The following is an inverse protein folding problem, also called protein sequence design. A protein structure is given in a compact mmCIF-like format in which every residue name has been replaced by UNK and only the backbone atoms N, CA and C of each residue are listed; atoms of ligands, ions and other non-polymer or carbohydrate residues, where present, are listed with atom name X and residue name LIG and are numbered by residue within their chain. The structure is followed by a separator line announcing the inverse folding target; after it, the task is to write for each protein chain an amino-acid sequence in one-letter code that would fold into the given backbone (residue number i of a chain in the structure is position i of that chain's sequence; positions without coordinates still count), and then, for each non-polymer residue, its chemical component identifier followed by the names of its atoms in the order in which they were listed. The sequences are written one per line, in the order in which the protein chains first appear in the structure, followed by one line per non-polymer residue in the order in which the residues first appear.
data_IF_913222490039
#
_entry.id   IF_913222490039
#
_cell.length_a   1.000
_cell.length_b   1.000
_cell.length_c   1.000
_cell.angle_alpha   90.00
_cell.angle_beta   90.00
_cell.angle_gamma   90.00
#
_symmetry.space_group_name_H-M   'P 1'
#
loop_
_entity.id
_entity.type
_entity.pdbx_description
1 polymer ?
#
# COMPACT_ATOMS: atom_id res chain seq x y z
N UNK A 1 11.23 52.57 61.47
CA UNK A 1 11.69 51.27 62.35
C UNK A 1 11.37 50.15 61.97
N UNK A 2 11.83 49.49 62.04
CA UNK A 2 11.71 47.76 61.67
C UNK A 2 11.38 46.60 60.37
N UNK A 3 12.26 47.06 59.42
CA UNK A 3 13.10 45.63 59.51
C UNK A 3 12.85 44.51 59.19
N UNK A 4 12.38 43.75 57.81
CA UNK A 4 12.74 42.50 57.30
C UNK A 4 11.67 41.70 57.77
N UNK A 5 11.55 40.70 57.11
CA UNK A 5 11.96 39.34 57.05
C UNK A 5 11.13 38.86 55.58
N UNK A 6 12.37 38.00 54.51
CA UNK A 6 11.66 37.08 53.54
C UNK A 6 11.81 36.17 53.80
N UNK A 7 10.76 35.14 53.90
CA UNK A 7 11.10 33.57 53.27
C UNK A 7 10.16 33.17 52.47
N UNK A 8 10.55 32.64 51.20
CA UNK A 8 10.47 31.69 50.03
C UNK A 8 9.19 30.41 50.29
N UNK A 9 8.35 31.11 49.47
CA UNK A 9 7.13 29.65 49.26
C UNK A 9 8.41 28.57 48.49
N UNK A 10 8.23 27.64 49.32
CA UNK A 10 8.40 26.56 48.28
C UNK A 10 7.57 26.00 47.52
N UNK A 11 7.20 25.66 46.23
CA UNK A 11 6.07 25.38 45.33
C UNK A 11 6.31 23.56 45.17
N UNK A 12 5.78 22.97 46.27
CA UNK A 12 5.44 21.56 46.37
C UNK A 12 4.41 21.07 44.70
N UNK A 13 5.32 21.21 43.81
CA UNK A 13 4.23 20.06 42.36
C UNK A 13 4.42 18.42 42.88
N UNK A 14 2.71 18.44 43.44
CA UNK A 14 2.54 16.93 43.70
C UNK A 14 2.44 16.33 41.93
N UNK A 15 3.23 15.50 41.96
CA UNK A 15 3.44 14.59 40.47
C UNK A 15 1.76 13.67 41.04
N UNK A 16 0.92 13.71 40.61
CA UNK A 16 -0.11 12.92 40.45
C UNK A 16 0.46 11.89 39.31
N UNK A 17 0.57 10.56 40.15
CA UNK A 17 0.37 9.49 39.73
C UNK A 17 -0.71 8.50 38.80
N UNK A 18 -1.54 9.30 38.56
CA UNK A 18 -2.66 8.31 37.60
C UNK A 18 -1.68 7.08 37.00
N UNK A 19 -1.63 5.96 37.58
CA UNK A 19 -1.97 4.74 37.64
C UNK A 19 -3.37 4.53 37.34
N UNK A 20 -3.40 4.61 36.03
CA UNK A 20 -5.00 3.97 35.21
C UNK A 20 -4.81 2.35 34.90
N UNK A 21 -5.05 1.97 35.65
CA UNK A 21 -5.39 0.16 35.51
C UNK A 21 -5.78 0.11 33.84
N UNK A 22 -5.35 -1.05 33.35
CA UNK A 22 -5.45 -1.52 32.21
C UNK A 22 -6.86 -2.51 32.40
N UNK A 23 -7.75 -1.70 31.35
CA UNK A 23 -9.06 -2.35 31.33
C UNK A 23 -8.50 -2.71 29.78
N UNK A 24 -7.94 -4.40 29.56
CA UNK A 24 -7.42 -4.62 28.50
C UNK A 24 -8.77 -5.22 27.69
N UNK A 25 -9.29 -4.49 27.13
CA UNK A 25 -10.74 -4.98 26.31
C UNK A 25 -10.30 -5.79 25.39
N UNK A 26 -10.48 -7.49 25.14
CA UNK A 26 -9.93 -8.05 24.44
C UNK A 26 -10.45 -7.91 23.34
N UNK A 27 -9.62 -7.57 22.58
CA UNK A 27 -9.49 -7.56 21.06
C UNK A 27 -9.46 -8.45 20.62
N UNK A 28 -10.53 -9.55 19.92
CA UNK A 28 -10.28 -10.86 19.52
C UNK A 28 -9.18 -11.16 18.46
N UNK A 29 -8.15 -11.44 19.33
CA UNK A 29 -7.00 -12.25 19.03
C UNK A 29 -7.42 -13.12 17.47
N UNK A 30 -7.52 -12.91 16.16
CA UNK A 30 -7.82 -13.87 15.35
C UNK A 30 -7.11 -14.82 15.42
N UNK A 31 -7.76 -16.24 15.61
CA UNK A 31 -7.14 -17.58 15.87
C UNK A 31 -6.38 -17.36 14.48
N UNK A 32 -4.79 -17.55 15.01
CA UNK A 32 -4.01 -18.04 14.48
C UNK A 32 -4.87 -19.95 13.91
N UNK A 33 -5.21 -19.99 12.90
CA UNK A 33 -5.76 -21.24 12.51
C UNK A 33 -4.82 -22.19 13.50
N UNK A 34 -5.35 -23.16 14.00
CA UNK A 34 -4.98 -24.24 14.95
C UNK A 34 -3.32 -25.15 14.25
N UNK A 35 -2.38 -25.35 14.85
CA UNK A 35 -0.88 -25.78 13.93
C UNK A 35 -1.73 -26.76 12.71
N UNK A 36 -2.48 -27.51 13.39
CA UNK A 36 -3.07 -28.08 11.79
C UNK A 36 -3.44 -27.65 10.83
N UNK A 37 -3.84 -26.62 10.83
CA UNK A 37 -4.29 -26.08 9.38
C UNK A 37 -2.98 -26.26 8.62
N UNK A 38 -3.08 -27.03 7.16
CA UNK A 38 -1.95 -26.61 6.62
C UNK A 38 -2.16 -25.39 5.64
N UNK A 39 -1.01 -24.76 5.77
CA UNK A 39 -1.04 -23.60 4.58
C UNK A 39 -0.89 -24.11 3.22
N UNK A 40 -2.15 -23.46 2.51
CA UNK A 40 -2.01 -23.29 1.13
C UNK A 40 -0.32 -23.85 0.63
N UNK A 41 -0.29 -24.92 -0.13
CA UNK A 41 0.99 -24.96 -0.76
C UNK A 41 1.51 -23.85 -1.35
N UNK A 42 2.24 -23.24 -1.51
CA UNK A 42 2.76 -22.61 -2.21
C UNK A 42 3.00 -23.80 -3.76
N UNK A 43 2.80 -23.46 -5.02
CA UNK A 43 2.91 -24.48 -5.69
C UNK A 43 4.40 -24.42 -6.14
N UNK A 44 4.74 -25.81 -6.28
CA UNK A 44 6.32 -26.14 -6.72
C UNK A 44 6.23 -25.16 -8.69
N UNK A 45 7.40 -24.44 -8.03
CA UNK A 45 7.69 -23.81 -9.54
C UNK A 45 7.27 -24.23 -10.65
N UNK A 46 5.85 -24.49 -11.52
CA UNK A 46 5.80 -25.32 -12.22
C UNK A 46 5.37 -23.77 -13.15
N UNK A 47 5.41 -23.66 -14.24
CA UNK A 47 5.65 -22.17 -15.05
C UNK A 47 4.02 -21.92 -15.46
N UNK A 48 3.10 -22.95 -15.30
CA UNK A 48 1.41 -22.62 -15.39
C UNK A 48 1.39 -22.14 -16.49
N UNK A 49 2.14 -22.27 -17.92
CA UNK A 49 2.50 -21.25 -19.07
C UNK A 49 1.47 -22.25 -20.26
N UNK A 50 0.38 -21.73 -20.50
CA UNK A 50 -0.62 -22.12 -21.45
C UNK A 50 0.15 -22.45 -22.38
N UNK A 51 0.09 -23.41 -23.28
CA UNK A 51 0.80 -23.56 -24.63
C UNK A 51 0.30 -22.77 -25.67
N UNK A 52 1.14 -21.73 -26.33
CA UNK A 52 1.15 -21.17 -27.40
C UNK A 52 0.26 -19.65 -26.91
N UNK A 53 0.92 -19.31 -25.43
CA UNK A 53 0.99 -18.16 -24.98
C UNK A 53 2.43 -17.26 -25.03
N UNK A 54 2.83 -15.76 -25.83
CA UNK A 54 3.97 -15.52 -25.44
C UNK A 54 5.09 -15.56 -23.98
N UNK A 55 6.07 -15.78 -23.93
CA UNK A 55 6.46 -16.52 -22.66
C UNK A 55 6.29 -14.73 -22.13
N UNK A 56 5.95 -15.18 -20.51
CA UNK A 56 6.23 -14.35 -19.47
C UNK A 56 7.21 -13.22 -19.10
N UNK A 57 8.10 -13.92 -19.92
CA UNK A 57 9.56 -12.91 -20.37
C UNK A 57 9.61 -11.96 -21.54
N UNK A 58 9.00 -12.74 -22.76
CA UNK A 58 8.62 -11.79 -23.80
C UNK A 58 7.50 -10.79 -23.38
N UNK A 59 6.80 -11.22 -22.18
CA UNK A 59 5.71 -10.09 -21.85
C UNK A 59 6.45 -8.85 -21.22
N UNK A 60 7.14 -9.62 -20.08
CA UNK A 60 8.34 -8.55 -18.91
C UNK A 60 9.01 -7.55 -19.99
N UNK A 61 8.36 -6.89 -20.87
CA UNK A 61 8.88 -5.30 -21.55
C UNK A 61 9.66 -4.19 -20.83
N UNK A 62 9.62 -4.09 -19.38
CA UNK A 62 10.03 -3.22 -18.29
C UNK A 62 9.68 -4.03 -16.87
N UNK A 63 10.45 -4.59 -16.87
CA UNK A 63 10.40 -5.27 -14.81
C UNK A 63 11.80 -4.44 -14.05
N UNK A 64 11.19 -3.80 -12.96
CA UNK A 64 12.56 -3.33 -12.25
C UNK A 64 13.78 -4.08 -11.96
N UNK A 65 14.85 -3.61 -12.24
CA UNK A 65 16.13 -4.56 -12.65
C UNK A 65 16.16 -5.13 -10.43
N UNK A 66 16.20 -6.49 -10.20
CA UNK A 66 16.83 -7.12 -9.03
C UNK A 66 18.11 -6.38 -8.72
N UNK A 67 18.07 -5.80 -7.08
CA UNK A 67 19.22 -4.58 -6.59
C UNK A 67 18.76 -3.17 -6.61
N UNK A 68 17.71 -2.56 -7.49
CA UNK A 68 17.29 -1.18 -7.81
C UNK A 68 16.80 -0.57 -6.31
N UNK A 69 17.28 0.17 -6.28
CA UNK A 69 16.41 0.94 -5.10
C UNK A 69 15.07 1.39 -5.66
N UNK A 70 13.86 1.07 -4.62
CA UNK A 70 12.46 1.23 -4.93
C UNK A 70 11.85 1.77 -4.20
N UNK A 71 10.83 2.88 -4.21
CA UNK A 71 10.05 3.42 -3.64
C UNK A 71 8.46 3.62 -3.62
N UNK A 72 7.75 3.57 -2.45
CA UNK A 72 6.24 2.90 -2.36
C UNK A 72 5.92 3.74 -1.49
N UNK A 73 4.52 3.91 -1.63
CA UNK A 73 3.56 4.82 -0.32
C UNK A 73 3.70 4.09 0.62
N UNK A 74 3.32 2.99 0.80
CA UNK A 74 4.17 1.68 1.54
C UNK A 74 4.24 1.73 3.08
N UNK A 75 5.46 2.31 2.50
CA UNK A 75 6.62 2.45 3.41
C UNK A 75 7.65 3.71 3.19
N UNK A 76 8.21 4.32 3.94
CA UNK A 76 8.86 5.54 4.31
C UNK A 76 10.70 5.32 3.88
N UNK A 77 10.75 6.56 2.44
CA UNK A 77 12.52 5.97 2.27
C UNK A 77 12.42 5.01 1.10
N UNK A 78 13.54 5.03 0.37
CA UNK A 78 13.84 4.06 -0.31
C UNK A 78 14.62 2.35 0.18
N UNK A 79 14.07 1.34 -0.43
CA UNK A 79 14.36 -0.04 -0.06
C UNK A 79 15.25 -1.22 -1.43
N UNK A 80 15.96 -1.35 -0.82
CA UNK A 80 16.42 -2.64 -1.76
C UNK A 80 16.01 -3.22 -2.54
N UNK A 81 15.57 -3.54 -3.98
CA UNK A 81 14.75 -4.23 -4.58
C UNK A 81 15.81 -5.66 -4.78
N UNK A 82 15.77 -6.80 -3.59
CA UNK A 82 16.14 -8.08 -3.15
C UNK A 82 16.43 -9.33 -4.62
N UNK A 83 14.39 -9.62 -4.83
CA UNK A 83 14.49 -10.57 -5.97
C UNK A 83 13.20 -9.61 -6.47
N UNK A 84 13.33 -9.20 -7.43
CA UNK A 84 12.52 -8.17 -8.76
C UNK A 84 11.57 -9.91 -9.49
N UNK A 85 10.85 -9.81 -10.71
CA UNK A 85 10.31 -10.68 -11.53
C UNK A 85 10.55 -11.47 -11.39
N UNK A 86 11.86 -12.08 -11.34
CA UNK A 86 12.35 -13.47 -12.04
C UNK A 86 13.55 -13.85 -10.59
N UNK A 87 13.82 -14.82 -10.29
CA UNK A 87 14.91 -14.82 -8.97
C UNK A 87 16.32 -15.11 -9.72
N UNK A 88 17.32 -15.56 -9.29
CA UNK A 88 18.36 -15.47 -10.12
C UNK A 88 18.99 -16.41 -10.78
N UNK A 89 18.39 -17.48 -10.71
CA UNK A 89 18.29 -18.58 -11.38
C UNK A 89 17.59 -18.74 -12.27
N UNK A 90 16.71 -17.48 -13.12
CA UNK A 90 15.79 -17.60 -13.77
C UNK A 90 14.56 -18.07 -13.62
N UNK A 91 14.47 -18.77 -12.64
CA UNK A 91 12.59 -18.54 -12.11
C UNK A 91 11.89 -17.62 -11.65
N UNK A 92 10.63 -18.14 -12.03
CA UNK A 92 9.19 -17.48 -12.03
C UNK A 92 9.02 -17.03 -10.37
N UNK A 93 9.77 -15.63 -10.07
CA UNK A 93 9.45 -14.59 -8.96
C UNK A 93 7.81 -14.06 -9.07
N UNK A 94 7.88 -13.40 -10.07
CA UNK A 94 6.20 -13.45 -10.13
C UNK A 94 5.79 -12.15 -9.04
N UNK A 95 6.58 -11.08 -8.43
CA UNK A 95 6.73 -10.53 -7.00
C UNK A 95 7.90 -10.40 -6.72
N UNK A 96 7.63 -9.06 -5.71
CA UNK A 96 8.76 -8.33 -5.05
C UNK A 96 9.63 -8.73 -3.98
N UNK A 97 10.43 -8.70 -3.88
CA UNK A 97 11.18 -9.04 -2.79
C UNK A 97 11.83 -7.74 -2.27
N UNK A 98 11.12 -7.24 -1.32
CA UNK A 98 11.68 -5.49 -0.80
C UNK A 98 12.94 -5.69 0.53
N UNK A 99 13.89 -5.58 0.59
CA UNK A 99 14.57 -5.52 1.54
C UNK A 99 14.38 -4.23 3.11
N UNK A 100 13.83 -4.92 3.98
CA UNK A 100 13.32 -3.73 5.05
C UNK A 100 13.84 -4.50 5.94
N UNK A 101 14.01 -3.35 6.62
CA UNK A 101 14.35 -3.87 8.00
C UNK A 101 13.07 -4.44 8.99
N UNK A 102 13.73 -5.70 9.59
CA UNK A 102 12.76 -6.28 10.38
C UNK A 102 11.79 -5.03 11.47
N UNK A 103 10.45 -5.08 11.79
CA UNK A 103 9.83 -3.99 12.89
C UNK A 103 9.50 -3.35 11.76
N UNK A 104 10.03 -2.49 10.29
CA UNK A 104 9.78 -1.71 9.42
C UNK A 104 7.65 -1.44 9.21
N UNK A 105 7.24 -0.09 9.84
CA UNK A 105 5.66 0.14 9.29
C UNK A 105 5.34 -0.03 8.07
N UNK A 106 4.15 -0.96 7.97
CA UNK A 106 3.80 -0.90 6.39
C UNK A 106 2.43 -0.49 6.51
N UNK A 107 2.23 0.55 5.75
CA UNK A 107 1.08 0.95 5.57
C UNK A 107 0.24 0.81 3.96
N UNK A 108 -1.27 0.24 4.13
CA UNK A 108 -1.72 0.68 2.98
C UNK A 108 -1.22 1.36 1.62
N UNK A 109 -0.95 0.96 0.43
CA UNK A 109 -0.68 1.88 -0.49
C UNK A 109 -1.83 3.07 -1.39
N UNK A 110 -2.54 2.37 -0.80
CA UNK A 110 -3.90 3.24 -1.64
C UNK A 110 -5.18 3.16 -0.37
N UNK A 111 -6.52 3.24 -0.90
CA UNK A 111 -7.54 2.68 -0.53
C UNK A 111 -7.94 1.84 -0.99
N UNK A 112 -8.68 0.98 -0.07
CA UNK A 112 -9.43 -0.78 -0.29
C UNK A 112 -10.21 -1.43 0.94
N UNK A 113 -9.73 -2.62 0.64
CA UNK A 113 -10.47 -3.17 1.99
C UNK A 113 -9.42 -4.13 2.02
N UNK A 114 -9.80 -4.97 3.34
CA UNK A 114 -8.76 -6.28 3.91
C UNK A 114 -9.48 -7.50 3.39
N UNK A 115 -9.40 -8.29 2.28
CA UNK A 115 -10.31 -9.36 1.65
C UNK A 115 -9.37 -10.87 2.35
N UNK A 116 -8.20 -10.65 2.97
CA UNK A 116 -7.78 -12.19 3.93
C UNK A 116 -6.92 -11.50 4.59
N UNK A 117 -6.08 -12.42 5.91
CA UNK A 117 -4.91 -12.32 6.33
C UNK A 117 -4.77 -13.43 7.57
N UNK A 118 -3.62 -13.80 7.66
CA UNK A 118 -3.35 -14.54 8.61
C UNK A 118 -1.91 -14.07 9.64
N UNK A 119 -2.28 -14.44 10.83
CA UNK A 119 -1.48 -13.66 11.73
C UNK A 119 -1.03 -14.73 12.97
N UNK A 120 -0.48 -14.43 13.93
CA UNK A 120 0.18 -15.22 14.81
C UNK A 120 1.66 -16.14 14.83
N UNK A 121 2.20 -15.89 13.59
CA UNK A 121 3.18 -16.70 13.33
C UNK A 121 4.75 -15.97 13.50
N UNK A 122 5.47 -16.58 14.93
CA UNK A 122 6.26 -16.16 15.01
C UNK A 122 8.10 -15.87 14.10
N UNK A 123 8.66 -14.70 14.11
CA UNK A 123 9.29 -14.31 12.93
C UNK A 123 10.67 -15.41 13.18
N UNK A 124 10.97 -16.23 12.28
CA UNK A 124 11.96 -16.74 12.08
C UNK A 124 13.34 -16.03 12.85
N UNK A 125 14.13 -16.77 13.57
CA UNK A 125 15.19 -16.17 14.06
C UNK A 125 16.26 -16.29 12.67
N UNK A 126 17.29 -15.55 12.95
CA UNK A 126 18.37 -14.90 11.86
C UNK A 126 18.93 -16.22 11.44
N UNK A 127 19.16 -16.62 9.89
CA UNK A 127 19.47 -17.57 9.62
C UNK A 127 19.07 -19.11 9.65
N UNK A 128 17.80 -18.89 9.91
CA UNK A 128 16.93 -20.06 9.70
C UNK A 128 15.35 -19.98 8.48
N UNK A 129 16.49 -21.12 7.42
CA UNK A 129 15.34 -21.04 6.95
C UNK A 129 14.51 -22.31 6.82
N UNK A 130 12.96 -21.85 7.34
CA UNK A 130 12.09 -23.28 7.91
C UNK A 130 11.47 -23.56 6.41
N UNK A 131 11.57 -23.38 5.40
CA UNK A 131 11.37 -24.26 4.11
C UNK A 131 10.65 -24.22 3.16
N UNK A 132 10.02 -24.89 2.27
CA UNK A 132 8.53 -24.15 1.82
C UNK A 132 7.32 -24.56 2.79
N UNK A 133 6.28 -23.94 2.45
CA UNK A 133 5.15 -24.43 3.22
C UNK A 133 4.85 -23.78 4.09
N UNK A 134 6.00 -23.28 5.26
CA UNK A 134 6.18 -22.49 6.30
C UNK A 134 5.04 -21.40 6.51
N UNK A 135 4.60 -21.44 7.36
CA UNK A 135 3.26 -20.64 7.68
C UNK A 135 3.89 -19.38 7.82
N UNK A 136 3.31 -18.42 7.41
CA UNK A 136 3.08 -16.88 7.51
C UNK A 136 2.53 -15.97 7.74
N UNK A 137 2.82 -14.59 8.09
CA UNK A 137 2.01 -13.88 8.30
C UNK A 137 1.64 -13.02 7.06
N UNK A 138 0.64 -12.61 6.76
CA UNK A 138 0.43 -11.63 5.64
C UNK A 138 -1.06 -11.34 5.55
N UNK A 139 -1.46 -10.20 4.76
CA UNK A 139 -2.21 -9.35 4.84
C UNK A 139 -2.55 -9.07 2.44
N UNK A 140 -3.83 -9.75 2.56
CA UNK A 140 -4.01 -9.53 1.22
C UNK A 140 -5.13 -8.39 1.17
N UNK A 141 -5.21 -7.48 0.42
CA UNK A 141 -5.75 -6.43 0.22
C UNK A 141 -6.93 -6.08 -1.18
N UNK A 142 -8.13 -5.65 -1.43
CA UNK A 142 -8.41 -5.43 -2.67
C UNK A 142 -8.90 -3.72 -2.81
N UNK A 143 -8.10 -3.42 -4.07
CA UNK A 143 -8.64 -2.02 -4.36
C UNK A 143 -9.24 -1.91 -5.68
N UNK A 144 -9.44 -1.22 -5.97
CA UNK A 144 -9.96 -0.50 -7.20
C UNK A 144 -8.65 0.01 -7.72
N UNK A 145 -8.15 -0.19 -9.07
CA UNK A 145 -7.39 1.08 -9.88
C UNK A 145 -8.13 1.17 -11.13
N UNK A 146 -8.59 2.21 -11.57
CA UNK A 146 -8.88 2.96 -12.71
C UNK A 146 -9.68 1.88 -13.35
N UNK A 147 -10.64 1.82 -11.76
CA UNK A 147 -12.66 0.97 -12.55
C UNK A 147 -12.12 -0.73 -12.22
N UNK A 148 -10.72 -1.20 -12.83
CA UNK A 148 -10.77 -2.44 -12.29
C UNK A 148 -10.36 -3.20 -11.01
N UNK A 149 -10.96 -4.28 -10.26
CA UNK A 149 -10.47 -5.37 -9.06
C UNK A 149 -9.00 -5.18 -9.25
N UNK A 150 -8.31 -5.18 -8.50
CA UNK A 150 -7.16 -5.59 -8.15
C UNK A 150 -6.50 -5.67 -6.48
N UNK A 151 -6.06 -7.18 -6.44
CA UNK A 151 -5.93 -7.73 -5.51
C UNK A 151 -3.97 -7.37 -5.00
N UNK A 152 -3.84 -7.30 -3.83
CA UNK A 152 -2.46 -7.24 -3.48
C UNK A 152 -1.87 -8.17 -2.26
N UNK A 153 -1.22 -9.13 -2.54
CA UNK A 153 0.40 -9.95 -1.30
C UNK A 153 0.79 -8.90 -0.55
N UNK A 154 0.95 -9.12 0.52
CA UNK A 154 1.90 -8.34 1.68
C UNK A 154 2.12 -9.44 2.52
N UNK A 155 3.38 -10.21 2.35
CA UNK A 155 3.77 -11.45 3.00
C UNK A 155 5.26 -11.64 4.01
N UNK A 156 5.21 -12.52 4.55
CA UNK A 156 6.90 -12.66 5.17
C UNK A 156 6.53 -10.86 6.58
N UNK A 157 4.93 -11.20 7.08
CA UNK A 157 5.11 -10.10 8.12
C UNK A 157 5.29 -10.29 9.64
N UNK A 158 5.44 -9.22 10.31
CA UNK A 158 5.58 -9.66 11.62
C UNK A 158 4.25 -9.61 12.14
N UNK A 159 4.60 -10.60 13.56
CA UNK A 159 2.96 -11.04 14.40
C UNK A 159 2.68 -9.68 14.74
N UNK A 160 0.94 -9.83 15.06
CA UNK A 160 0.29 -8.52 15.21
C UNK A 160 0.17 -7.75 14.48
N UNK A 161 -0.74 -8.47 13.77
CA UNK A 161 -1.47 -7.31 12.38
C UNK A 161 -2.50 -6.70 13.02
N UNK A 162 -2.54 -5.39 12.87
CA UNK A 162 -4.00 -4.33 13.48
C UNK A 162 -5.14 -4.74 12.83
N UNK A 163 -5.16 -5.31 12.08
CA UNK A 163 -6.50 -5.54 10.49
C UNK A 163 -7.51 -6.35 11.37
N UNK A 164 -8.53 -6.07 10.48
CA UNK A 164 -9.86 -7.79 10.63
C UNK A 164 -10.28 -7.44 9.26
N UNK A 165 -10.37 -8.65 8.77
CA UNK A 165 -10.78 -9.23 7.15
C UNK A 165 -12.37 -7.80 7.13
N UNK A 166 -11.87 -7.36 6.14
CA UNK A 166 -14.14 -6.75 5.73
C UNK A 166 -13.42 -4.82 5.84
N UNK A 167 -12.25 -4.68 6.97
CA UNK A 167 -11.67 -3.14 7.09
C UNK A 167 -11.28 -3.12 5.45
N UNK A 168 -11.99 -1.52 5.83
CA UNK A 168 -11.49 -0.35 4.68
C UNK A 168 -10.22 0.47 5.40
N UNK A 169 -9.62 0.42 4.74
CA UNK A 169 -8.09 0.78 4.50
C UNK A 169 -7.72 2.45 4.04
N UNK A 170 -6.88 3.18 3.85
CA UNK A 170 -6.97 4.15 3.21
C UNK A 170 -5.47 4.16 2.98
N UNK A 171 -4.68 4.94 1.80
CA UNK A 171 -3.61 4.99 1.47
C UNK A 171 -3.16 6.43 2.10
N UNK A 172 -1.58 6.72 2.34
CA UNK A 172 -0.89 7.60 2.79
C UNK A 172 -1.21 8.88 2.24
N UNK A 173 -1.28 9.90 2.84
CA UNK A 173 -0.83 11.43 2.05
C UNK A 173 0.47 11.15 1.57
N UNK A 174 0.25 11.51 0.23
CA UNK A 174 1.76 11.93 -0.55
C UNK A 174 2.32 13.30 -0.61
N UNK A 175 3.68 13.61 -0.06
CA UNK A 175 4.01 14.74 -0.48
C UNK A 175 4.40 15.48 -1.94
N UNK A 176 4.84 16.53 -2.42
CA UNK A 176 4.80 17.33 -3.41
C UNK A 176 5.66 16.17 -4.59
N UNK A 177 6.99 15.17 -3.47
CA UNK A 177 7.56 14.44 -4.39
C UNK A 177 6.99 13.28 -5.02
N UNK A 178 5.61 12.97 -3.79
CA UNK A 178 4.85 11.46 -4.30
C UNK A 178 5.75 10.79 -3.18
N UNK A 179 6.54 11.28 -2.51
CA UNK A 179 6.33 10.05 -1.00
C UNK A 179 5.75 10.31 0.21
N UNK A 180 5.09 9.05 0.74
CA UNK A 180 4.77 9.27 1.87
C UNK A 180 4.69 9.90 2.79
N UNK A 181 3.46 10.48 3.78
CA UNK A 181 3.98 11.25 4.44
C UNK A 181 4.25 10.29 5.91
N UNK A 182 4.83 10.51 6.86
CA UNK A 182 4.92 9.49 7.67
C UNK A 182 3.81 9.44 9.09
N UNK A 183 2.81 8.42 9.32
CA UNK A 183 1.95 8.27 10.55
C UNK A 183 0.42 8.39 9.61
N UNK A 184 0.36 9.19 8.61
CA UNK A 184 -0.32 8.88 7.54
C UNK A 184 -1.17 7.48 7.01
N UNK A 185 -2.47 7.41 6.53
CA UNK A 185 -2.89 6.21 5.99
C UNK A 185 -3.47 5.47 7.11
N UNK A 186 -3.77 3.88 6.60
CA UNK A 186 -3.49 3.02 7.35
C UNK A 186 -2.82 2.32 7.72
N UNK A 187 -1.99 1.72 8.88
CA UNK A 187 -0.73 0.83 9.18
C UNK A 187 -1.63 -0.31 9.02
N UNK A 188 -0.99 -1.35 8.07
CA UNK A 188 -1.18 -2.87 7.84
C UNK A 188 -0.55 -3.53 9.03
N UNK A 189 0.35 -3.77 9.08
CA UNK A 189 1.55 -4.59 9.95
C UNK A 189 2.94 -4.21 9.36
N UNK A 190 3.75 -4.47 10.16
CA UNK A 190 5.78 -4.38 10.68
C UNK A 190 6.27 -5.67 9.53
N UNK A 191 7.02 -5.52 9.03
CA UNK A 191 8.15 -6.14 8.28
C UNK A 191 8.49 -7.55 9.27
N UNK A 192 8.37 -8.69 8.60
CA UNK A 192 8.89 -9.71 9.34
C UNK A 192 9.86 -10.06 8.85
N UNK A 193 10.01 -11.65 9.29
CA UNK A 193 10.55 -12.70 8.44
C UNK A 193 9.94 -13.89 8.90
N UNK A 194 8.34 -13.88 8.56
CA UNK A 194 7.80 -15.24 8.85
C UNK A 194 8.10 -16.28 7.46
N UNK A 195 7.31 -17.63 7.61
CA UNK A 195 7.41 -18.53 6.81
C UNK A 195 8.75 -18.72 6.05
N UNK A 196 8.80 -19.04 4.83
CA UNK A 196 9.82 -19.64 3.59
C UNK A 196 10.58 -17.72 3.37
N UNK A 197 11.66 -17.53 4.56
CA UNK A 197 12.32 -16.05 4.77
C UNK A 197 13.53 -17.03 5.05
N UNK A 198 14.51 -16.10 4.47
CA UNK A 198 15.88 -16.70 5.19
C UNK A 198 16.64 -15.12 6.00
N UNK A 199 15.47 -14.34 5.69
CA UNK A 199 15.76 -12.83 5.96
C UNK A 199 14.98 -11.99 6.00
N UNK A 200 15.02 -10.50 6.73
CA UNK A 200 13.91 -9.92 7.18
C UNK A 200 13.53 -9.23 5.61
N UNK A 201 12.61 -9.41 5.19
CA UNK A 201 12.28 -8.68 3.78
C UNK A 201 10.62 -8.49 4.02
N UNK A 202 9.94 -7.84 2.56
CA UNK A 202 8.49 -8.10 2.36
C UNK A 202 8.45 -8.92 0.57
N UNK A 203 7.31 -9.30 1.02
CA UNK A 203 7.49 -10.41 -0.07
C UNK A 203 5.71 -9.64 -0.53
N UNK A 204 5.63 -9.12 -2.09
CA UNK A 204 4.61 -8.37 -2.64
C UNK A 204 3.89 -8.91 -4.17
N UNK A 205 3.12 -9.24 -4.16
CA UNK A 205 2.52 -9.61 -5.34
C UNK A 205 1.41 -8.92 -5.58
N UNK A 206 0.82 -9.03 -6.76
CA UNK A 206 -0.27 -7.74 -7.41
C UNK A 206 -0.85 -9.18 -8.48
N UNK A 207 -2.46 -8.91 -8.47
CA UNK A 207 -3.19 -10.00 -9.28
C UNK A 207 -4.49 -8.90 -9.51
N UNK A 208 -4.74 -8.99 -10.44
CA UNK A 208 -6.22 -9.15 -11.26
C UNK A 208 -7.39 -9.56 -10.33
N UNK A 209 -8.43 -8.81 -10.02
CA UNK A 209 -9.45 -9.47 -9.18
C UNK A 209 -9.34 -9.13 -7.96
N UNK A 210 -10.36 -10.08 -7.21
CA UNK A 210 -10.68 -9.63 -5.54
C UNK A 210 -11.12 -10.94 -5.01
N UNK A 211 -11.01 -11.27 -4.51
CA UNK A 211 -11.97 -12.47 -3.35
C UNK A 211 -12.73 -11.76 -2.66
N UNK A 212 -14.00 -12.36 -2.41
CA UNK A 212 -14.80 -11.62 -1.27
C UNK A 212 -14.02 -11.89 0.31
N UNK A 213 -14.35 -10.48 1.11
CA UNK A 213 -13.89 -10.73 2.33
C UNK A 213 -14.40 -11.88 3.01
N UNK A 214 -14.19 -12.43 3.78
CA UNK A 214 -14.85 -13.78 4.42
C UNK A 214 -14.56 -14.34 5.67
N UNK A 215 -13.11 -14.46 5.91
CA UNK A 215 -12.55 -14.98 7.36
C UNK A 215 -11.19 -14.87 7.07
N UNK A 216 -10.21 -14.20 8.59
CA UNK A 216 -9.18 -14.30 8.40
C UNK A 216 -8.78 -16.67 8.73
N UNK A 217 -7.56 -16.32 8.36
CA UNK A 217 -6.56 -17.63 8.36
C UNK A 217 -6.33 -18.11 6.97
N UNK A 218 -5.80 -19.24 6.93
CA UNK A 218 -5.25 -19.79 5.83
C UNK A 218 -6.41 -21.19 5.20
N UNK A 219 -7.76 -20.83 5.42
CA UNK A 219 -8.54 -21.94 5.31
C UNK A 219 -9.86 -20.83 4.50
N UNK A 220 -9.30 -20.00 3.80
CA UNK A 220 -10.61 -18.64 3.19
C UNK A 220 -10.43 -18.80 1.73
N UNK A 221 -11.55 -18.87 0.95
CA UNK A 221 -11.39 -18.76 -0.54
C UNK A 221 -10.18 -17.46 -1.29
N UNK A 222 -9.91 -16.28 -0.39
CA UNK A 222 -8.77 -15.62 -0.23
C UNK A 222 -7.90 -15.90 0.34
N UNK A 223 -7.33 -16.40 0.88
CA UNK A 223 -6.14 -17.74 0.88
C UNK A 223 -6.17 -18.23 0.08
N UNK A 224 -6.52 -18.77 -0.37
CA UNK A 224 -6.38 -19.94 -1.69
C UNK A 224 -5.88 -19.00 -3.04
N UNK A 225 -6.70 -17.90 -2.99
CA UNK A 225 -6.20 -16.77 -4.06
C UNK A 225 -5.19 -16.05 -4.20
N UNK A 226 -4.36 -15.87 -3.02
CA UNK A 226 -3.01 -15.45 -2.65
C UNK A 226 -2.20 -15.34 -3.72
N UNK A 227 -1.98 -16.84 -4.15
CA UNK A 227 -1.20 -17.51 -4.75
C UNK A 227 -1.45 -17.54 -6.27
N UNK A 228 -2.24 -16.70 -6.58
CA UNK A 228 -3.12 -16.54 -8.10
C UNK A 228 -1.64 -16.28 -9.07
N UNK A 229 -1.08 -15.18 -8.52
CA UNK A 229 0.22 -14.78 -9.19
C UNK A 229 0.99 -15.97 -9.90
N UNK A 230 1.17 -17.11 -9.18
CA UNK A 230 2.28 -18.16 -9.61
C UNK A 230 0.97 -18.66 -9.97
N UNK A 231 -0.23 -18.95 -9.95
CA UNK A 231 -1.09 -20.49 -10.38
C UNK A 231 -2.00 -20.15 -11.92
N UNK A 232 -1.90 -18.53 -12.01
CA UNK A 232 -3.24 -18.14 -12.95
C UNK A 232 -2.64 -16.95 -13.76
N UNK A 233 -1.83 -17.17 -14.86
CA UNK A 233 -1.04 -16.36 -15.70
C UNK A 233 -2.18 -14.84 -16.18
N UNK A 234 -3.06 -15.34 -16.84
CA UNK A 234 -4.21 -14.30 -16.95
C UNK A 234 -4.39 -13.28 -15.61
N UNK A 235 -4.47 -13.74 -14.56
CA UNK A 235 -4.38 -12.84 -13.46
C UNK A 235 -3.56 -12.03 -13.28
N UNK A 236 -2.16 -11.98 -13.50
CA UNK A 236 -1.11 -11.44 -13.50
C UNK A 236 -0.91 -10.26 -13.64
N UNK A 237 -0.29 -9.32 -12.51
CA UNK A 237 -0.05 -7.72 -12.73
C UNK A 237 1.14 -7.79 -12.91
N UNK A 238 2.22 -6.89 -13.74
CA UNK A 238 3.40 -6.63 -14.17
C UNK A 238 4.29 -6.55 -12.70
N UNK A 239 4.41 -5.83 -12.19
CA UNK A 239 4.80 -4.76 -11.20
C UNK A 239 4.20 -4.18 -10.24
N UNK A 240 3.99 -4.59 -8.53
CA UNK A 240 3.59 -3.99 -7.80
C UNK A 240 3.58 -2.70 -7.89
N UNK A 241 4.71 -1.91 -8.08
CA UNK A 241 4.56 -0.51 -7.82
C UNK A 241 3.84 0.12 -9.18
N UNK A 242 3.26 -0.42 -10.33
CA UNK A 242 2.32 0.69 -11.26
C UNK A 242 0.98 0.29 -10.59
N UNK A 243 0.65 -0.34 -9.39
CA UNK A 243 -0.61 -0.49 -8.93
C UNK A 243 -0.78 0.86 -8.11
N UNK A 244 -0.11 0.76 -7.18
CA UNK A 244 0.07 2.06 -5.70
C UNK A 244 0.99 2.97 -6.14
N UNK A 245 1.48 3.19 -7.54
CA UNK A 245 1.77 4.95 -7.75
C UNK A 245 0.88 5.38 -8.29
N UNK A 246 0.41 6.33 -7.73
CA UNK A 246 -0.17 7.68 -7.51
C UNK A 246 -0.07 8.83 -8.04
N UNK A 247 -0.41 9.31 -9.17
CA UNK A 247 -0.23 10.48 -9.47
C UNK A 247 -0.66 11.54 -8.59
N UNK A 248 0.41 12.51 -8.31
CA UNK A 248 0.51 13.73 -6.93
C UNK A 248 0.26 14.86 -8.21
N UNK A 249 -0.96 15.48 -7.92
CA UNK A 249 -1.50 16.92 -8.25
C UNK A 249 -1.33 18.22 -7.40
N UNK A 250 0.31 18.43 -7.83
CA UNK A 250 0.57 19.80 -6.90
C UNK A 250 -0.39 20.95 -7.00
N UNK A 251 -1.45 21.44 -6.46
CA UNK A 251 -2.43 22.32 -6.61
C UNK A 251 -2.02 23.73 -6.77
N UNK A 252 -0.67 23.90 -6.21
CA UNK A 252 -0.30 25.44 -6.33
C UNK A 252 0.19 25.40 -7.76
N UNK A 253 1.21 24.43 -8.72
CA UNK A 253 1.34 24.43 -9.86
C UNK A 253 0.34 24.56 -10.94
N UNK A 254 -0.61 23.68 -10.38
CA UNK A 254 -2.00 23.47 -11.40
C UNK A 254 -2.77 24.74 -11.12
N UNK A 255 -2.71 25.57 -10.07
CA UNK A 255 -3.55 26.95 -10.27
C UNK A 255 -2.74 28.18 -10.64
N UNK A 256 -1.28 27.74 -10.95
CA UNK A 256 -0.14 28.62 -11.58
C UNK A 256 -0.47 28.20 -13.16
N UNK A 257 0.02 27.00 -13.51
CA UNK A 257 -0.51 26.61 -14.92
C UNK A 257 -2.00 26.90 -15.54
N UNK A 258 -2.79 27.18 -14.99
CA UNK A 258 -4.29 27.97 -15.10
C UNK A 258 -4.66 28.86 -14.96
N UNK A 259 -3.67 29.86 -14.35
CA UNK A 259 -3.81 31.40 -14.61
C UNK A 259 -3.04 31.85 -16.18
N UNK A 260 -1.84 31.23 -16.10
CA UNK A 260 -1.17 31.38 -16.93
C UNK A 260 -1.63 31.03 -18.53
N UNK A 261 -2.24 29.60 -18.48
CA UNK A 261 -2.57 29.13 -19.35
C UNK A 261 -0.87 28.19 -20.06
N UNK A 262 -0.50 27.97 -19.26
CA UNK A 262 1.11 27.28 -19.23
C UNK A 262 1.16 26.13 -19.11
N UNK A 263 1.87 25.72 -19.15
CA UNK A 263 2.26 24.20 -18.72
C UNK A 263 2.95 23.39 -17.91
N UNK A 264 2.20 22.79 -17.07
CA UNK A 264 2.95 22.30 -15.37
C UNK A 264 2.82 20.31 -15.64
N UNK A 265 3.56 19.79 -15.09
CA UNK A 265 3.22 18.53 -14.69
C UNK A 265 1.65 17.92 -14.06
N UNK A 266 1.16 19.14 -13.26
CA UNK A 266 0.35 18.70 -12.28
C UNK A 266 -0.95 18.70 -13.33
N UNK A 267 -0.91 20.02 -14.24
CA UNK A 267 -1.90 19.33 -15.55
C UNK A 267 -2.02 17.71 -16.05
N UNK A 268 -0.68 17.18 -16.46
CA UNK A 268 -0.58 16.25 -17.23
C UNK A 268 -1.50 15.02 -15.71
N UNK A 269 -0.58 15.05 -14.73
CA UNK A 269 -1.15 13.92 -13.42
C UNK A 269 -2.65 14.25 -13.07
N UNK A 270 -3.04 15.37 -13.45
CA UNK A 270 -4.54 15.62 -13.31
C UNK A 270 -5.35 14.87 -14.76
N UNK A 271 -4.92 14.65 -15.81
CA UNK A 271 -5.59 14.24 -16.67
C UNK A 271 -5.24 12.48 -16.80
N UNK A 272 -4.02 12.48 -16.31
CA UNK A 272 -3.77 10.54 -16.16
C UNK A 272 -4.70 10.15 -14.78
N UNK A 273 -4.65 10.92 -13.69
CA UNK A 273 -5.49 10.21 -12.84
C UNK A 273 -6.77 10.26 -13.06
N UNK A 274 -7.27 10.48 -13.96
CA UNK A 274 -8.91 11.01 -14.01
C UNK A 274 -9.22 10.36 -15.60
N UNK A 275 -7.92 9.59 -16.11
CA UNK A 275 -8.86 9.46 -17.28
C UNK A 275 -8.95 9.57 -18.64
N UNK A 276 -8.02 10.87 -18.71
CA UNK A 276 -8.28 11.89 -19.75
C UNK A 276 -7.17 11.15 -21.20
N UNK A 277 -7.72 10.93 -22.00
CA UNK A 277 -7.10 10.70 -23.28
C UNK A 277 -5.64 11.95 -23.36
N UNK A 278 -6.12 13.06 -22.85
CA UNK A 278 -4.46 14.11 -23.71
C UNK A 278 -3.75 13.88 -22.80
N UNK A 279 -2.31 14.11 -23.13
CA UNK A 279 -1.03 13.70 -22.89
C UNK A 279 -0.75 14.84 -22.83
N UNK A 280 -1.29 16.30 -22.96
CA UNK A 280 -0.46 17.65 -22.94
C UNK A 280 -0.66 18.07 -21.43
N UNK A 281 0.73 18.66 -21.05
CA UNK A 281 0.80 19.33 -20.10
C UNK A 281 0.20 20.85 -20.11
N UNK A 282 -0.22 21.47 -21.17
CA UNK A 282 -0.67 22.71 -21.31
C UNK A 282 -2.27 23.08 -20.84
N UNK A 283 -2.44 23.72 -19.91
CA UNK A 283 -4.25 24.31 -19.59
C UNK A 283 -4.51 25.00 -20.35
N UNK A 284 -4.82 24.36 -21.33
CA UNK A 284 -5.61 24.73 -22.35
C UNK A 284 -7.00 24.39 -22.48
N UNK A 285 -8.00 25.01 -23.59
CA UNK A 285 -9.27 24.97 -23.55
C UNK A 285 -9.70 23.17 -22.97
N UNK A 286 -9.12 22.04 -23.38
CA UNK A 286 -9.48 21.11 -23.31
C UNK A 286 -9.11 20.34 -21.80
N UNK A 287 -8.15 21.08 -21.34
CA UNK A 287 -8.30 21.42 -19.76
C UNK A 287 -8.96 21.59 -19.05
N UNK A 288 -9.56 22.90 -19.22
CA UNK A 288 -10.93 23.46 -18.78
C UNK A 288 -12.07 23.38 -18.49
N UNK A 289 -12.69 22.28 -19.77
CA UNK A 289 -13.66 21.45 -20.46
C UNK A 289 -13.12 20.93 -19.07
N UNK A 290 -12.53 19.56 -19.08
CA UNK A 290 -11.85 18.48 -18.25
C UNK A 290 -12.82 18.86 -16.92
N UNK A 291 -11.89 20.15 -15.76
CA UNK A 291 -12.24 20.68 -14.77
C UNK A 291 -13.89 20.76 -14.56
N UNK A 292 -14.48 21.48 -15.42
CA UNK A 292 -15.81 21.56 -15.16
C UNK A 292 -16.91 20.34 -15.61
N UNK A 293 -16.13 19.39 -16.35
CA UNK A 293 -17.08 17.81 -16.29
C UNK A 293 -16.26 16.86 -15.19
N UNK A 294 -15.48 17.34 -14.76
CA UNK A 294 -15.40 16.78 -12.80
C UNK A 294 -16.11 17.37 -11.81
N UNK A 295 -15.56 18.66 -11.85
CA UNK A 295 -16.69 19.35 -10.53
C UNK A 295 -18.63 18.71 -11.17
N UNK A 296 -19.07 18.30 -12.46
CA UNK A 296 -20.18 17.61 -12.38
C UNK A 296 -20.54 16.28 -12.00
N UNK A 297 -19.23 16.01 -11.76
CA UNK A 297 -19.44 14.54 -11.61
C UNK A 297 -19.43 14.10 -10.41
N UNK A 298 -18.50 14.82 -9.62
CA UNK A 298 -18.85 14.87 -7.94
C UNK A 298 -19.62 16.39 -7.38
N UNK A 299 -20.74 16.12 -8.34
CA UNK A 299 -21.78 17.62 -7.53
C UNK A 299 -21.24 18.65 -6.35
N UNK A 300 -19.85 19.36 -7.35
CA UNK A 300 -19.53 20.16 -6.84
C UNK A 300 -19.85 21.71 -7.21
N UNK A 301 -20.47 22.22 -6.31
CA UNK A 301 -21.70 23.21 -6.55
C UNK A 301 -21.23 24.63 -7.07
N UNK A 302 -19.49 24.73 -7.70
CA UNK A 302 -18.59 25.53 -8.64
C UNK A 302 -18.81 24.92 -9.57
N UNK A 303 -19.15 25.05 -11.01
CA UNK A 303 -19.28 24.52 -12.17
C UNK A 303 -18.17 25.75 -13.33
N UNK A 304 -17.32 26.37 -12.65
CA UNK A 304 -16.47 27.52 -13.08
C UNK A 304 -14.91 26.38 -13.57
N UNK A 305 -14.39 26.66 -15.07
CA UNK A 305 -13.57 26.16 -15.19
C UNK A 305 -11.93 26.30 -14.14
N UNK A 306 -12.08 26.80 -12.87
CA UNK A 306 -10.85 26.96 -12.68
C UNK A 306 -11.13 26.22 -11.28
N UNK A 307 -9.74 25.07 -11.24
CA UNK A 307 -9.64 24.55 -10.14
C UNK A 307 -9.30 25.17 -8.40
N UNK A 308 -9.87 24.57 -7.63
CA UNK A 308 -9.26 24.75 -6.16
C UNK A 308 -9.09 23.91 -5.14
N UNK A 309 -8.29 23.84 -4.29
CA UNK A 309 -7.80 23.16 -3.63
C UNK A 309 -8.39 22.22 -3.16
N UNK A 310 -9.59 22.97 -2.70
CA UNK A 310 -11.24 22.18 -1.97
C UNK A 310 -11.83 21.77 -2.68
N UNK A 311 -11.90 21.58 -4.14
CA UNK A 311 -11.90 20.81 -5.42
C UNK A 311 -10.96 20.19 -5.55
N UNK A 312 -10.15 20.03 -5.47
CA UNK A 312 -8.96 19.01 -5.75
C UNK A 312 -9.00 17.69 -4.81
N UNK A 313 -8.76 18.57 -2.91
CA UNK A 313 -9.19 17.11 -2.44
C UNK A 313 -10.59 16.55 -2.03
N UNK A 314 -12.01 17.13 -2.73
CA UNK A 314 -12.86 16.40 -2.73
C UNK A 314 -12.77 15.54 -4.10
N UNK A 315 -12.58 15.98 -4.66
CA UNK A 315 -12.42 14.62 -6.29
C UNK A 315 -11.24 14.09 -5.51
N UNK A 316 -9.99 14.28 -4.85
CA UNK A 316 -9.35 13.24 -4.17
C UNK A 316 -9.88 12.00 -3.52
N UNK A 317 -10.52 12.63 -3.06
CA UNK A 317 -11.73 11.40 -2.01
C UNK A 317 -12.41 10.78 -3.31
N UNK A 318 -12.39 10.76 -3.84
CA UNK A 318 -13.50 10.57 -4.81
C UNK A 318 -12.43 9.44 -5.78
N UNK A 319 -11.96 9.82 -6.90
CA UNK A 319 -10.24 8.95 -7.14
C UNK A 319 -9.16 8.99 -6.09
N UNK A 320 -9.51 7.70 -5.81
CA UNK A 320 -8.45 7.07 -4.78
C UNK A 320 -7.23 6.93 -5.75
N UNK A 321 -6.74 7.18 -6.66
CA UNK A 321 -5.29 7.80 -7.31
C UNK A 321 -4.79 8.52 -7.15
N UNK A 322 -5.55 9.82 -6.76
CA UNK A 322 -4.63 11.26 -6.73
C UNK A 322 -4.49 11.72 -5.23
N UNK A 323 -3.36 12.05 -5.18
CA UNK A 323 -2.63 12.76 -4.29
C UNK A 323 -2.68 14.55 -4.36
N UNK A 324 -2.67 14.94 -3.51
CA UNK A 324 -2.89 16.76 -3.43
C UNK A 324 -1.72 17.20 -2.65
N UNK A 325 -0.54 17.98 -2.93
CA UNK A 325 -0.08 19.13 -2.23
C UNK A 325 -0.88 20.10 -1.75
#
# INVERSE_FOLDING_TARGET
MNLGSSRSKAVTIGLAAAVAGGLALGIPVANADTPASVNPSAPGVGDGETPGAPSLSQRALASTPTGSTVTSPAWIGGATLNAGWEYSNHGPHRAWDVGLWLGTRIYAPRSGIVIGLNDGVANNPAGVNPGSNAPSNWVLLCHTVRGTPVSSLWQHLSPGIPLTVGQRVAGPVLDSTGHAIAGTGTLLAFTGNTGNSTGPHLHLATMKGCEKPTVAGNNSPAAWSRYNYLNKPETLVWEPSRIWRRPVVDASELMAAYKARGRSVAVLNLRKATGAKSRSTKANKSFRILIKQLKASINYPNTNSRPSKKFLKKLAKRTQDLGVS
#
